data_IF_427344126091
#
_entry.id   IF_427344126091
#
_cell.length_a   1.000
_cell.length_b   1.000
_cell.length_c   1.000
_cell.angle_alpha   90.00
_cell.angle_beta   90.00
_cell.angle_gamma   90.00
#
_symmetry.space_group_name_H-M   'P 1'
#
loop_
_entity.id
_entity.type
_entity.pdbx_description
1 polymer ?
#
# COMPACT_ATOMS: atom_id res chain seq x y z
N UNK A 1 6.94 12.19 14.48
CA UNK A 1 6.39 12.70 16.21
C UNK A 1 4.94 11.95 15.91
N UNK A 2 3.98 11.75 15.21
CA UNK A 2 2.74 11.63 15.07
C UNK A 2 2.46 9.81 14.51
N UNK A 3 3.61 9.52 13.70
CA UNK A 3 3.46 8.36 13.47
C UNK A 3 3.69 6.99 14.80
N UNK A 4 5.09 7.75 15.48
CA UNK A 4 5.46 6.80 16.92
C UNK A 4 4.57 7.45 17.63
N UNK A 5 3.63 7.84 17.60
CA UNK A 5 2.34 7.85 18.96
C UNK A 5 0.81 6.82 18.11
N UNK A 6 1.25 6.45 16.95
CA UNK A 6 -0.38 5.19 16.63
C UNK A 6 -1.27 5.88 16.37
N UNK A 7 -1.23 7.31 15.72
CA UNK A 7 -2.45 8.40 15.37
C UNK A 7 -2.39 8.24 14.12
N UNK A 8 -1.83 7.80 13.57
CA UNK A 8 -2.10 7.75 11.75
C UNK A 8 -2.65 6.11 11.71
N UNK A 9 -3.29 6.18 10.54
CA UNK A 9 -3.57 4.78 9.91
C UNK A 9 -2.61 4.49 9.66
N UNK A 10 -1.97 3.26 9.68
CA UNK A 10 -0.59 2.50 9.26
C UNK A 10 -1.12 0.81 9.14
N UNK A 11 -0.13 0.28 7.52
CA UNK A 11 -0.11 -0.88 7.90
C UNK A 11 1.25 -1.73 8.23
N UNK A 12 1.29 -3.19 7.89
CA UNK A 12 2.26 -3.64 8.36
C UNK A 12 2.65 -4.29 6.82
N UNK A 13 3.71 -3.73 6.39
CA UNK A 13 4.23 -4.13 4.91
C UNK A 13 5.35 -4.89 4.75
N UNK A 14 5.77 -5.31 3.35
CA UNK A 14 6.85 -5.61 2.74
C UNK A 14 7.78 -3.98 2.77
N UNK A 15 8.76 -4.20 3.24
CA UNK A 15 9.77 -2.44 2.70
C UNK A 15 10.73 -2.70 1.56
N UNK A 16 11.43 -1.82 1.21
CA UNK A 16 12.77 -1.92 0.39
C UNK A 16 13.29 -3.06 0.79
N UNK A 17 13.75 -4.04 -0.34
CA UNK A 17 14.94 -4.80 -0.13
C UNK A 17 14.10 -6.02 0.95
N UNK A 18 13.05 -6.54 0.54
CA UNK A 18 12.05 -7.40 1.18
C UNK A 18 11.94 -7.90 2.50
N UNK A 19 12.67 -6.86 3.23
CA UNK A 19 11.90 -6.72 4.95
C UNK A 19 10.89 -6.22 5.32
N UNK A 20 10.91 -6.12 7.17
CA UNK A 20 9.76 -5.68 7.19
C UNK A 20 9.15 -4.34 7.40
N UNK A 21 8.23 -3.66 7.10
CA UNK A 21 8.00 -2.26 6.62
C UNK A 21 6.64 -2.22 8.03
N UNK A 22 6.46 -0.50 7.77
CA UNK A 22 5.06 0.16 8.02
C UNK A 22 4.58 0.95 7.22
N UNK A 23 3.51 0.85 6.31
CA UNK A 23 3.05 2.28 5.91
C UNK A 23 2.60 3.03 6.46
N UNK A 24 2.60 4.45 6.76
CA UNK A 24 1.80 5.33 7.47
C UNK A 24 1.13 6.47 6.55
N UNK A 25 -0.22 6.31 6.56
CA UNK A 25 -0.76 7.43 5.76
C UNK A 25 -0.84 8.83 6.77
N UNK A 26 -0.20 10.07 5.87
CA UNK A 26 -1.03 11.02 6.81
C UNK A 26 -1.27 12.41 5.19
N UNK A 27 -2.46 12.15 5.28
CA UNK A 27 -3.44 13.19 4.20
C UNK A 27 -2.87 12.45 2.92
N UNK A 28 -2.17 13.11 2.24
CA UNK A 28 -1.81 12.58 1.04
C UNK A 28 -0.92 11.73 0.76
N UNK A 29 0.14 11.47 1.98
CA UNK A 29 1.63 10.87 1.74
C UNK A 29 1.12 10.04 2.45
N UNK A 30 2.14 9.04 1.43
CA UNK A 30 2.06 7.56 2.45
C UNK A 30 3.17 7.29 2.49
N UNK A 31 4.37 7.27 3.99
CA UNK A 31 5.52 7.20 4.26
C UNK A 31 6.03 5.83 4.43
N UNK A 32 6.80 4.86 3.95
CA UNK A 32 7.52 3.81 4.23
C UNK A 32 8.26 3.90 4.84
N UNK A 33 8.09 3.10 5.99
CA UNK A 33 9.29 3.06 7.17
C UNK A 33 10.05 1.77 7.10
N UNK A 34 10.74 1.23 7.34
CA UNK A 34 11.84 0.17 7.31
C UNK A 34 12.77 0.38 8.40
N UNK A 35 13.37 -0.98 8.97
CA UNK A 35 14.93 -1.52 9.84
C UNK A 35 15.81 -0.47 9.05
N UNK A 36 16.22 0.42 9.52
CA UNK A 36 18.00 0.26 9.62
C UNK A 36 19.13 -0.21 10.52
N UNK A 37 19.60 -1.07 10.22
CA UNK A 37 20.80 -1.33 11.02
C UNK A 37 21.78 -0.15 11.21
N UNK A 38 21.99 0.15 12.51
CA UNK A 38 23.00 0.89 13.40
C UNK A 38 24.04 1.01 13.40
N UNK A 39 25.41 1.55 13.57
CA UNK A 39 26.77 0.83 13.29
C UNK A 39 26.88 -0.44 14.49
N UNK A 40 26.08 0.03 15.80
CA UNK A 40 25.92 -1.20 16.45
C UNK A 40 25.29 -2.04 16.56
N UNK A 41 24.38 -2.70 15.42
CA UNK A 41 24.18 -3.60 14.75
C UNK A 41 22.57 -4.09 15.16
N UNK A 42 22.07 -2.67 16.36
CA UNK A 42 20.67 -2.99 16.21
C UNK A 42 19.93 -2.14 14.56
N UNK A 43 18.48 -2.96 14.85
CA UNK A 43 17.43 -2.39 13.79
C UNK A 43 16.78 -1.76 14.71
N UNK A 44 17.07 -0.19 14.00
CA UNK A 44 16.39 0.96 14.04
C UNK A 44 14.93 1.48 12.67
N UNK A 45 14.35 1.31 13.52
CA UNK A 45 13.27 1.94 12.72
C UNK A 45 13.37 3.47 11.97
N UNK A 46 13.09 3.64 10.97
CA UNK A 46 13.45 4.94 9.91
C UNK A 46 12.59 5.26 8.76
N UNK A 47 12.26 6.59 9.10
CA UNK A 47 11.29 6.75 7.44
C UNK A 47 12.58 6.21 6.27
N UNK A 48 11.85 5.93 5.00
CA UNK A 48 12.47 5.42 4.06
C UNK A 48 12.19 6.28 2.83
N UNK A 49 10.84 6.03 2.06
CA UNK A 49 10.02 6.35 1.38
C UNK A 49 8.87 7.07 1.21
N UNK A 50 8.72 8.31 0.98
CA UNK A 50 7.40 9.24 0.54
C UNK A 50 6.77 8.99 -0.44
N UNK A 51 5.66 8.76 -0.45
CA UNK A 51 4.72 8.64 -2.19
C UNK A 51 3.81 9.71 -1.56
N UNK A 52 3.61 10.57 -2.30
CA UNK A 52 2.78 11.34 -2.83
C UNK A 52 1.39 11.11 -3.62
N UNK A 53 0.62 10.86 -2.75
CA UNK A 53 -0.51 9.62 -3.60
C UNK A 53 -1.77 10.97 -4.66
N UNK A 54 -1.98 12.34 -4.40
CA UNK A 54 -2.09 13.24 -5.21
C UNK A 54 -1.59 13.51 -6.32
N UNK A 55 0.01 13.34 -6.42
CA UNK A 55 0.75 13.24 -7.59
C UNK A 55 1.06 12.17 -8.76
N UNK A 56 0.80 10.91 -7.67
CA UNK A 56 0.82 9.59 -7.96
C UNK A 56 -0.16 8.86 -8.72
N UNK A 57 -1.26 9.32 -8.39
CA UNK A 57 -2.63 9.00 -8.85
C UNK A 57 -3.64 10.23 -9.77
N UNK A 58 -3.07 10.78 -9.58
CA UNK A 58 -3.76 12.54 -10.01
C UNK A 58 -4.94 13.05 -9.47
N UNK A 59 -5.03 13.11 -8.29
CA UNK A 59 -5.98 13.25 -7.20
C UNK A 59 -6.17 14.89 -7.12
N UNK A 60 -7.33 15.36 -7.00
CA UNK A 60 -7.38 16.60 -6.40
C UNK A 60 -7.25 16.46 -4.87
N UNK A 61 -6.21 16.93 -4.46
CA UNK A 61 -5.50 17.51 -2.86
C UNK A 61 -6.93 18.61 -2.14
N UNK A 62 -7.48 19.25 -2.81
CA UNK A 62 -8.69 19.97 -2.04
C UNK A 62 -9.85 18.93 -1.49
N UNK A 63 -9.68 17.80 -2.19
CA UNK A 63 -10.81 16.52 -1.73
C UNK A 63 -10.51 16.05 -0.27
N UNK A 64 -11.63 14.89 -0.13
CA UNK A 64 -11.07 14.14 1.02
C UNK A 64 -9.97 13.40 0.96
N UNK A 65 -8.62 13.48 1.38
CA UNK A 65 -7.24 12.36 1.44
C UNK A 65 -7.95 11.13 1.54
N UNK A 66 -7.29 9.96 0.70
CA UNK A 66 -7.47 8.88 0.45
C UNK A 66 -7.28 8.13 1.99
N UNK A 67 -8.23 6.99 1.81
CA UNK A 67 -7.82 5.74 2.98
C UNK A 67 -7.30 4.23 2.95
N UNK A 68 -6.38 3.96 3.30
CA UNK A 68 -5.88 2.91 3.44
C UNK A 68 -6.57 1.78 3.66
N UNK A 69 -7.12 0.75 2.78
CA UNK A 69 -8.14 -0.20 3.20
C UNK A 69 -7.70 -1.94 2.83
N UNK A 70 -6.75 -1.80 2.74
CA UNK A 70 -6.04 -3.51 2.64
C UNK A 70 -4.27 -3.15 1.96
N UNK A 71 -4.08 -4.49 1.97
CA UNK A 71 -2.15 -4.71 1.32
C UNK A 71 -2.78 -6.37 1.12
N UNK A 72 -2.01 -6.26 -0.20
CA UNK A 72 -2.00 -7.75 -1.05
C UNK A 72 -0.26 -7.86 -0.72
N UNK A 73 0.02 -8.77 0.28
CA UNK A 73 1.52 -9.12 0.86
C UNK A 73 2.28 -9.44 -0.15
N UNK A 74 1.35 -10.47 -1.54
CA UNK A 74 2.27 -11.02 -2.18
C UNK A 74 2.55 -10.54 -3.23
N UNK A 75 2.30 -9.70 -3.74
CA UNK A 75 2.25 -8.33 -4.70
C UNK A 75 3.14 -7.22 -4.47
N UNK A 76 3.04 -6.84 -3.21
CA UNK A 76 3.64 -5.83 -1.91
C UNK A 76 2.49 -4.48 -2.68
N UNK A 77 1.30 -4.41 -2.91
CA UNK A 77 0.59 -3.95 -3.41
C UNK A 77 -0.83 -3.33 -2.30
N UNK A 78 -0.70 -1.64 -2.13
CA UNK A 78 -1.88 -1.46 -0.85
C UNK A 78 -2.85 -0.83 -1.47
N UNK A 79 -3.96 -1.23 -0.96
CA UNK A 79 -4.91 -0.37 -1.57
C UNK A 79 -5.68 1.14 -0.98
N UNK A 80 -5.89 1.84 -1.76
CA UNK A 80 -6.12 3.19 -1.45
C UNK A 80 -7.91 3.57 -2.05
N UNK A 81 -8.89 3.91 -0.93
CA UNK A 81 -9.54 4.60 -1.00
C UNK A 81 -10.11 5.60 -1.83
N UNK A 82 -10.46 6.38 -2.48
CA UNK A 82 -10.43 7.89 -2.60
C UNK A 82 -12.08 8.08 -2.89
N UNK A 83 -12.39 9.64 -3.04
CA UNK A 83 -13.68 9.90 -3.23
C UNK A 83 -14.51 9.14 -4.38
N UNK A 84 -13.62 9.12 -5.85
CA UNK A 84 -13.95 8.70 -6.81
C UNK A 84 -13.56 7.50 -7.50
N UNK A 85 -12.80 6.77 -6.57
CA UNK A 85 -12.20 5.33 -7.15
C UNK A 85 -11.41 4.74 -5.92
N UNK A 86 -11.58 3.50 -6.11
CA UNK A 86 -10.21 2.24 -5.41
C UNK A 86 -9.09 2.11 -6.05
N UNK A 87 -8.19 2.49 -5.90
CA UNK A 87 -6.32 2.63 -6.03
C UNK A 87 -5.86 1.07 -5.77
N UNK A 88 -5.12 0.01 -6.34
CA UNK A 88 -3.67 -0.66 -5.96
C UNK A 88 -2.70 0.09 -6.65
N UNK A 89 -1.71 0.25 -5.42
CA UNK A 89 -0.39 1.07 -5.74
C UNK A 89 0.43 -0.28 -5.27
N UNK A 90 1.56 -0.87 -6.50
CA UNK A 90 2.41 -1.40 -5.72
C UNK A 90 3.38 -0.94 -5.29
N UNK A 91 3.98 -0.69 -4.15
CA UNK A 91 4.93 0.02 -3.44
C UNK A 91 6.40 0.14 -3.64
N UNK A 92 6.74 -0.76 -4.60
CA UNK A 92 8.52 -1.20 -5.05
C UNK A 92 8.68 -0.20 -6.32
N UNK A 93 7.53 -0.77 -7.34
CA UNK A 93 7.07 -0.10 -8.40
C UNK A 93 6.63 1.44 -9.00
N UNK A 94 5.78 1.40 -7.80
CA UNK A 94 4.77 2.55 -7.97
C UNK A 94 3.57 2.58 -8.88
N UNK A 95 3.82 1.67 -9.78
CA UNK A 95 2.47 1.30 -10.90
C UNK A 95 1.24 1.13 -9.98
N UNK A 96 0.26 1.63 -10.66
CA UNK A 96 -0.93 1.64 -10.02
C UNK A 96 -2.11 1.39 -10.59
N UNK A 97 -3.22 0.45 -10.41
CA UNK A 97 -4.55 0.30 -11.16
C UNK A 97 -5.44 0.97 -10.65
N UNK A 98 -6.13 1.76 -11.36
CA UNK A 98 -7.88 1.81 -11.03
C UNK A 98 -8.40 0.88 -10.76
N UNK A 99 -9.17 1.05 -9.58
CA UNK A 99 -10.28 -0.04 -9.30
C UNK A 99 -11.76 0.47 -9.83
N UNK A 100 -12.85 -0.28 -10.07
CA UNK A 100 -14.55 0.14 -9.92
C UNK A 100 -14.40 0.30 -8.24
N UNK A 101 -14.99 1.49 -7.63
CA UNK A 101 -15.50 1.65 -6.33
C UNK A 101 -16.19 0.49 -6.20
N UNK A 102 -16.06 -0.38 -5.05
CA UNK A 102 -16.74 -1.15 -4.17
C UNK A 102 -17.19 -0.63 -3.60
N UNK A 103 -18.57 -1.12 -2.58
CA UNK A 103 -19.33 -0.72 -1.58
C UNK A 103 -18.96 -0.07 -0.41
N UNK A 104 -19.25 0.74 0.35
CA UNK A 104 -18.64 1.03 1.10
C UNK A 104 -18.76 -0.26 2.06
N UNK A 105 -17.68 -0.86 3.22
CA UNK A 105 -17.27 -1.92 3.94
C UNK A 105 -17.19 -3.47 3.01
N UNK A 106 -16.80 -2.84 1.72
CA UNK A 106 -16.23 -4.31 0.93
C UNK A 106 -14.59 -4.47 1.34
N UNK A 107 -14.23 -5.11 1.68
CA UNK A 107 -12.50 -5.46 1.35
C UNK A 107 -12.48 -6.53 0.50
N UNK A 108 -10.93 -5.79 -0.02
CA UNK A 108 -10.23 -6.18 -1.03
C UNK A 108 -9.58 -7.66 -0.29
N UNK A 109 -10.12 -9.01 -0.84
CA UNK A 109 -9.02 -10.19 -0.08
C UNK A 109 -8.13 -10.72 -1.28
N UNK A 110 -7.16 -10.14 -1.11
CA UNK A 110 -6.00 -10.58 -2.12
C UNK A 110 -5.81 -11.95 -2.21
N UNK A 111 -6.40 -12.38 -3.45
CA UNK A 111 -6.16 -13.88 -3.39
C UNK A 111 -5.40 -14.19 -4.94
N UNK A 112 -4.05 -14.63 -4.77
CA UNK A 112 -3.32 -15.43 -5.61
C UNK A 112 -3.25 -16.79 -5.81
N UNK A 113 -3.74 -17.70 -6.95
CA UNK A 113 -3.79 -18.45 -7.26
C UNK A 113 -2.50 -19.09 -7.35
N UNK A 114 -1.50 -19.71 -7.45
CA UNK A 114 -0.38 -20.43 -7.76
C UNK A 114 -0.62 -21.32 -8.76
N UNK A 115 -0.63 -20.51 -10.42
CA UNK A 115 -0.95 -21.49 -11.36
C UNK A 115 0.21 -21.93 -11.69
N UNK A 116 0.49 -23.48 -11.69
CA UNK A 116 1.64 -24.25 -11.66
C UNK A 116 1.70 -24.16 -13.37
N UNK A 117 2.99 -24.04 -14.09
CA UNK A 117 2.75 -23.47 -15.77
C UNK A 117 2.47 -24.77 -16.25
N UNK A 118 0.98 -24.74 -16.95
CA UNK A 118 0.49 -25.99 -17.73
C UNK A 118 -0.80 -24.97 -18.75
N UNK A 119 -1.17 -24.29 -18.06
CA UNK A 119 -2.43 -23.82 -18.68
C UNK A 119 -2.13 -22.04 -18.72
N UNK A 120 -2.29 -21.64 -19.75
CA UNK A 120 -2.20 -19.89 -19.98
C UNK A 120 -3.26 -19.33 -20.00
N UNK A 121 -4.07 -18.79 -18.82
CA UNK A 121 -4.59 -17.93 -18.94
C UNK A 121 -4.64 -16.81 -17.76
N UNK A 122 -4.78 -16.05 -18.53
CA UNK A 122 -4.50 -14.44 -17.19
C UNK A 122 -5.85 -14.41 -16.87
N UNK A 123 -6.39 -14.43 -15.53
CA UNK A 123 -7.40 -13.87 -14.98
C UNK A 123 -6.87 -13.46 -13.66
N UNK A 124 -7.14 -12.43 -13.83
CA UNK A 124 -7.51 -10.90 -12.73
C UNK A 124 -8.89 -11.29 -12.18
N UNK A 125 -8.98 -12.37 -11.47
CA UNK A 125 -10.41 -11.86 -10.10
C UNK A 125 -9.91 -11.71 -8.88
N UNK A 126 -10.24 -10.52 -8.59
CA UNK A 126 -10.93 -9.80 -7.29
C UNK A 126 -11.95 -10.65 -7.24
N UNK A 127 -12.28 -11.66 -6.07
CA UNK A 127 -13.19 -12.12 -5.35
C UNK A 127 -14.20 -11.00 -4.88
N UNK A 128 -15.21 -10.52 -4.84
CA UNK A 128 -15.62 -9.38 -4.10
C UNK A 128 -15.72 -10.26 -2.49
#
# INVERSE_FOLDING_TARGET
ELAARGLLPSLVVRAEGGGKGFLFLYRFTAELWSTKRNRDGVEIWAPGRSIELDKLLGLNSEKEPPQMIGYAEENNAVLFRTVDADYMVHLESLQFNKLPKTTVGSYYHPFETVHTPGQRHEAWSVLL
#
